data_IF_576399512624
#
_entry.id   IF_576399512624
#
_cell.length_a   1.000
_cell.length_b   1.000
_cell.length_c   1.000
_cell.angle_alpha   90.00
_cell.angle_beta   90.00
_cell.angle_gamma   90.00
#
_symmetry.space_group_name_H-M   'P 1'
#
loop_
_entity.id
_entity.type
_entity.pdbx_description
1 polymer ?
#
# COMPACT_ATOMS: atom_id res chain seq x y z
N UNK A 1 -11.60 11.51 10.94
CA UNK A 1 -11.45 10.16 10.16
C UNK A 1 -9.86 10.30 9.56
N UNK A 2 -9.49 8.91 9.10
CA UNK A 2 -8.21 8.66 8.79
C UNK A 2 -8.40 8.82 7.19
N UNK A 3 -7.32 9.54 6.00
CA UNK A 3 -7.48 9.12 4.83
C UNK A 3 -7.48 7.24 4.42
N UNK A 4 -6.39 6.47 5.36
CA UNK A 4 -6.71 5.06 5.19
C UNK A 4 -8.01 4.77 5.78
N UNK A 5 -8.86 5.09 6.40
CA UNK A 5 -10.51 4.96 6.24
C UNK A 5 -11.45 5.31 5.55
N UNK A 6 -11.11 6.38 5.09
CA UNK A 6 -11.70 6.78 3.74
C UNK A 6 -11.47 6.25 2.60
N UNK A 7 -9.97 6.06 1.98
CA UNK A 7 -9.83 5.33 1.42
C UNK A 7 -10.43 3.50 1.14
N UNK A 8 -10.41 3.30 2.34
CA UNK A 8 -10.85 1.38 2.47
C UNK A 8 -12.68 1.94 1.91
N UNK A 9 -13.22 3.12 2.23
CA UNK A 9 -14.67 3.34 1.97
C UNK A 9 -14.81 3.44 0.39
N UNK A 10 -13.92 3.81 -0.39
CA UNK A 10 -14.09 4.47 -1.54
C UNK A 10 -13.76 3.16 -2.16
N UNK A 11 -12.99 2.15 -1.94
CA UNK A 11 -12.85 0.85 -2.64
C UNK A 11 -13.70 0.14 -2.54
N UNK A 12 -14.47 -0.23 -1.21
CA UNK A 12 -15.56 -0.69 -0.97
C UNK A 12 -16.68 -0.21 -1.59
N UNK A 13 -16.60 0.82 -2.03
CA UNK A 13 -18.12 1.93 -2.89
C UNK A 13 -18.49 1.98 -4.34
N UNK A 14 -17.05 1.21 -4.61
CA UNK A 14 -16.69 1.14 -5.68
C UNK A 14 -17.41 0.41 -6.72
N UNK A 15 -17.76 0.57 -8.24
CA UNK A 15 -18.55 -0.56 -8.77
C UNK A 15 -17.81 -2.04 -8.99
N UNK A 16 -16.34 -2.05 -9.53
CA UNK A 16 -15.81 -2.92 -9.21
C UNK A 16 -15.12 -3.63 -7.69
N UNK A 17 -14.66 -2.36 -7.16
CA UNK A 17 -14.76 -3.28 -5.38
C UNK A 17 -15.91 -3.40 -4.56
N UNK A 18 -17.22 -3.35 -5.30
CA UNK A 18 -18.25 -4.13 -4.33
C UNK A 18 -18.52 -6.01 -5.28
N UNK A 19 -17.97 -6.01 -6.04
CA UNK A 19 -17.94 -7.50 -6.81
C UNK A 19 -16.60 -8.24 -5.43
N UNK A 20 -15.68 -7.08 -5.08
CA UNK A 20 -14.66 -7.85 -3.77
C UNK A 20 -14.55 -7.28 -2.92
N UNK A 21 -14.46 -9.35 -2.16
CA UNK A 21 -14.29 -8.62 -0.65
C UNK A 21 -13.14 -8.54 -0.11
N UNK A 22 -13.50 -7.36 1.01
CA UNK A 22 -12.40 -6.23 1.38
C UNK A 22 -12.40 -6.64 2.95
N UNK A 23 -11.35 -7.25 3.14
CA UNK A 23 -11.18 -7.37 4.92
C UNK A 23 -9.56 -6.51 5.37
N UNK A 24 -9.62 -6.71 6.65
CA UNK A 24 -8.38 -6.56 6.80
C UNK A 24 -7.45 -8.12 7.01
N UNK A 25 -6.15 -7.53 6.86
CA UNK A 25 -5.31 -8.66 6.23
C UNK A 25 -5.54 -9.43 7.55
N UNK A 26 -5.49 -11.23 7.82
CA UNK A 26 -5.74 -11.55 9.32
C UNK A 26 -4.06 -12.01 9.27
N UNK A 27 -3.66 -12.04 8.82
CA UNK A 27 -1.79 -12.17 9.13
C UNK A 27 -0.75 -11.75 10.02
N UNK A 28 -1.40 -10.69 10.93
CA UNK A 28 -0.55 -10.07 12.27
C UNK A 28 -1.14 -10.29 13.08
N UNK A 29 -0.40 -10.04 14.30
CA UNK A 29 -1.06 -10.28 15.68
C UNK A 29 -1.61 -8.87 16.27
N UNK A 30 -1.08 -7.57 15.40
CA UNK A 30 -2.13 -6.54 15.55
C UNK A 30 -2.68 -6.26 14.57
N UNK A 31 -3.85 -5.94 14.54
CA UNK A 31 -5.09 -5.45 13.36
C UNK A 31 -4.56 -4.33 12.77
N UNK A 32 -3.71 -4.52 11.68
CA UNK A 32 -3.04 -2.97 11.03
C UNK A 32 -3.76 -2.82 10.10
N UNK A 33 -4.37 -1.43 10.58
CA UNK A 33 -5.41 -0.76 10.04
C UNK A 33 -5.01 -0.38 8.62
N UNK A 34 -3.79 -0.39 8.10
CA UNK A 34 -3.18 -0.12 7.17
C UNK A 34 -2.59 -1.21 6.35
N UNK A 35 -3.10 -2.44 6.45
CA UNK A 35 -3.37 -3.79 5.50
C UNK A 35 -4.39 -4.32 5.53
N UNK A 36 -5.11 -4.10 3.90
CA UNK A 36 -6.15 -4.02 3.24
C UNK A 36 -6.04 -5.70 2.65
N UNK A 37 -6.53 -6.80 2.69
CA UNK A 37 -6.75 -8.04 1.70
C UNK A 37 -8.21 -7.35 0.97
N UNK A 38 -7.94 -7.53 -0.27
CA UNK A 38 -8.65 -7.36 -1.53
C UNK A 38 -8.68 -8.90 -2.33
N UNK A 39 -9.67 -9.95 -2.04
CA UNK A 39 -9.81 -10.81 -2.41
C UNK A 39 -10.80 -10.67 -4.03
N UNK A 40 -9.72 -10.96 -5.20
CA UNK A 40 -10.31 -11.62 -6.47
C UNK A 40 -10.45 -13.17 -6.67
N UNK A 41 -12.08 -13.74 -6.94
CA UNK A 41 -11.97 -15.12 -6.84
C UNK A 41 -11.02 -16.28 -6.88
N UNK A 42 -10.13 -15.85 -7.57
CA UNK A 42 -8.71 -16.50 -7.90
C UNK A 42 -7.86 -16.24 -6.46
N UNK A 43 -7.34 -15.02 -6.61
CA UNK A 43 -6.40 -15.05 -5.62
C UNK A 43 -6.58 -13.63 -4.72
N UNK A 44 -6.48 -13.53 -3.56
CA UNK A 44 -6.03 -12.85 -2.66
C UNK A 44 -4.59 -11.79 -2.48
N UNK A 45 -4.91 -10.57 -3.19
CA UNK A 45 -4.26 -9.19 -3.04
C UNK A 45 -4.43 -8.53 -1.44
N UNK A 46 -2.81 -8.34 -1.20
CA UNK A 46 -2.49 -7.17 -0.16
C UNK A 46 -2.37 -6.26 -0.70
N UNK A 47 -3.16 -4.97 -0.05
CA UNK A 47 -2.96 -3.39 0.24
C UNK A 47 -2.04 -3.03 1.02
N UNK A 48 -0.86 -2.34 1.62
CA UNK A 48 0.20 -2.20 2.51
C UNK A 48 -0.28 -0.49 2.22
N UNK A 49 -1.39 -0.27 3.23
CA UNK A 49 -1.66 1.22 2.57
C UNK A 49 -1.33 2.02 3.92
N UNK A 50 -0.36 3.69 3.41
CA UNK A 50 -0.03 4.15 3.66
C UNK A 50 -0.01 6.08 3.66
N UNK A 51 -1.11 6.28 4.67
CA UNK A 51 -0.77 7.79 4.70
C UNK A 51 0.52 8.89 5.22
N UNK A 52 0.50 9.94 4.45
CA UNK A 52 1.35 10.96 4.55
C UNK A 52 0.66 12.19 4.08
N UNK A 53 0.35 13.43 4.86
CA UNK A 53 0.32 14.71 4.86
C UNK A 53 0.72 15.80 4.51
N UNK A 54 2.24 15.30 4.46
CA UNK A 54 3.23 16.35 3.92
C UNK A 54 3.81 16.38 2.70
N UNK A 55 4.25 17.25 1.83
CA UNK A 55 4.23 18.11 1.13
C UNK A 55 6.05 18.41 0.52
N UNK A 56 7.32 17.81 0.22
CA UNK A 56 7.25 16.18 -0.50
C UNK A 56 6.72 15.36 0.52
N UNK A 57 5.59 14.26 0.14
CA UNK A 57 5.55 12.76 1.22
C UNK A 57 6.46 12.20 1.38
N UNK A 58 6.15 11.82 2.77
CA UNK A 58 7.51 10.72 2.89
C UNK A 58 6.79 9.61 3.95
N UNK A 59 7.06 8.33 3.64
CA UNK A 59 6.54 7.37 4.15
C UNK A 59 7.64 6.40 4.87
N UNK A 60 6.86 5.06 5.84
CA UNK A 60 7.52 4.51 6.39
C UNK A 60 6.69 3.13 6.25
N UNK A 61 7.38 2.19 5.45
CA UNK A 61 7.30 0.74 5.54
C UNK A 61 7.99 -0.16 6.23
N UNK A 62 7.18 -0.36 7.52
CA UNK A 62 8.07 -1.58 8.86
C UNK A 62 8.01 -2.85 8.14
N UNK A 63 9.14 -2.86 8.58
CA UNK A 63 10.29 -3.86 8.02
C UNK A 63 9.39 -5.20 8.38
N UNK A 64 9.44 -5.14 9.83
CA UNK A 64 8.25 -6.31 10.50
C UNK A 64 6.85 -6.44 9.28
N UNK A 65 6.16 -5.63 8.69
CA UNK A 65 5.43 -5.78 7.97
C UNK A 65 5.79 -6.21 6.53
N UNK A 66 6.73 -6.03 6.41
CA UNK A 66 7.48 -6.58 4.86
C UNK A 66 7.69 -7.54 5.33
N UNK A 67 8.42 -7.79 6.07
CA UNK A 67 9.07 -9.34 6.02
C UNK A 67 8.20 -10.54 6.70
N UNK A 68 6.56 -10.33 6.86
CA UNK A 68 5.19 -10.69 7.72
C UNK A 68 4.90 -10.83 6.18
N UNK A 69 4.28 -9.98 5.06
CA UNK A 69 4.36 -10.07 4.18
C UNK A 69 4.58 -11.10 2.91
N UNK A 70 6.09 -11.03 3.17
CA UNK A 70 7.09 -11.91 2.54
C UNK A 70 6.68 -13.13 2.82
N UNK A 71 6.84 -13.63 3.92
CA UNK A 71 6.60 -14.77 4.65
C UNK A 71 5.15 -15.60 4.51
N UNK A 72 4.45 -14.59 4.16
CA UNK A 72 2.93 -15.30 3.72
C UNK A 72 2.48 -16.14 2.21
N UNK A 73 3.72 -15.50 1.57
CA UNK A 73 3.77 -15.71 0.03
C UNK A 73 2.71 -15.23 -0.67
N UNK A 74 1.83 -14.16 -0.18
CA UNK A 74 0.56 -13.38 -0.71
C UNK A 74 1.12 -12.65 -1.55
N UNK A 75 0.26 -11.92 -2.99
CA UNK A 75 0.66 -10.92 -3.22
C UNK A 75 0.37 -9.59 -2.90
N UNK A 76 0.85 -8.54 -2.99
CA UNK A 76 1.01 -7.25 -2.10
C UNK A 76 1.71 -6.45 -2.51
N UNK A 77 0.71 -5.14 -2.90
CA UNK A 77 1.40 -3.95 -3.24
C UNK A 77 1.56 -3.03 -2.02
N UNK A 78 2.54 -2.25 -1.98
CA UNK A 78 2.06 -0.70 -1.28
C UNK A 78 1.55 0.26 -2.00
N UNK A 79 0.54 0.92 -1.04
CA UNK A 79 0.03 2.03 -1.53
C UNK A 79 0.85 3.38 -0.71
N UNK A 80 1.20 4.13 -1.57
CA UNK A 80 1.39 5.61 -0.38
C UNK A 80 0.62 6.57 -0.82
N UNK A 81 -0.35 6.84 0.08
CA UNK A 81 -1.70 8.30 -0.20
C UNK A 81 -1.07 9.24 0.19
N UNK A 82 -0.99 10.48 -1.10
CA UNK A 82 -0.30 11.61 -0.67
C UNK A 82 -1.58 12.58 -0.98
N UNK A 83 -1.81 13.61 0.68
CA UNK A 83 -2.95 14.43 0.34
C UNK A 83 -4.55 14.44 0.30
N UNK A 84 -4.82 13.13 -0.35
CA UNK A 84 -5.93 13.03 -0.91
C UNK A 84 -6.18 11.19 -0.58
N UNK A 85 -7.43 11.01 -0.31
CA UNK A 85 -7.95 9.33 -0.20
C UNK A 85 -8.24 8.47 -1.13
N UNK A 86 -7.42 8.97 -2.48
CA UNK A 86 -7.68 8.59 -3.18
C UNK A 86 -6.56 8.59 -4.53
N UNK A 87 -5.37 9.55 -4.59
CA UNK A 87 -4.36 9.66 -4.98
C UNK A 87 -3.59 9.48 -4.26
N UNK A 88 -2.11 8.68 -4.83
CA UNK A 88 -1.16 8.72 -4.71
C UNK A 88 0.12 7.83 -5.50
N UNK A 89 0.62 6.59 -4.67
CA UNK A 89 1.27 6.25 -5.65
C UNK A 89 1.15 4.12 -5.43
N UNK A 90 1.35 3.50 -5.95
CA UNK A 90 1.69 2.01 -6.32
C UNK A 90 2.97 1.50 -6.46
N UNK A 91 3.11 0.39 -5.65
CA UNK A 91 4.15 -0.44 -5.98
C UNK A 91 4.01 -1.77 -5.92
N UNK A 92 4.52 -2.56 -6.84
CA UNK A 92 4.38 -4.13 -6.41
C UNK A 92 5.38 -4.65 -5.06
N UNK A 93 4.76 -5.65 -4.94
CA UNK A 93 5.57 -6.35 -3.64
C UNK A 93 7.79 -6.37 -4.40
N UNK A 94 7.47 -6.33 -5.60
CA UNK A 94 9.15 -6.83 -6.43
C UNK A 94 9.88 -5.57 -6.72
N UNK A 95 9.10 -4.25 -6.99
CA UNK A 95 9.63 -2.80 -6.54
C UNK A 95 10.01 -2.29 -5.04
N UNK A 96 8.94 -3.08 -4.50
CA UNK A 96 9.30 -2.19 -2.95
C UNK A 96 10.78 -3.55 -2.63
N UNK A 97 10.93 -4.77 -3.06
CA UNK A 97 11.66 -5.77 -2.06
C UNK A 97 13.35 -5.43 -3.53
N UNK A 98 13.38 -4.93 -4.29
CA UNK A 98 14.20 -3.97 -5.49
C UNK A 98 15.00 -3.04 -4.39
N UNK A 99 14.07 -2.02 -4.10
CA UNK A 99 14.42 -0.43 -3.76
C UNK A 99 15.16 -0.94 -2.34
N UNK A 100 14.53 -2.09 -1.45
CA UNK A 100 15.14 -2.06 0.09
C UNK A 100 16.48 -3.16 -0.25
N UNK A 101 16.81 -3.75 -1.16
CA UNK A 101 18.07 -4.24 -1.66
C UNK A 101 18.82 -3.83 -2.01
N UNK A 102 18.41 -2.69 -2.67
CA UNK A 102 19.50 -1.78 -3.82
C UNK A 102 19.45 -0.73 -2.69
N UNK A 103 19.26 -0.77 -1.21
CA UNK A 103 19.45 0.16 -0.89
C UNK A 103 18.60 2.29 -1.00
N UNK A 104 17.75 1.97 -2.02
CA UNK A 104 16.84 3.29 -1.93
C UNK A 104 16.31 3.26 -0.44
N UNK A 105 15.31 2.41 -0.36
CA UNK A 105 14.77 2.76 0.66
C UNK A 105 15.45 2.60 2.05
N UNK A 106 16.06 3.37 2.26
CA UNK A 106 16.85 3.64 4.01
C UNK A 106 15.97 2.84 5.05
N UNK A 107 16.82 1.95 5.98
CA UNK A 107 16.12 1.46 6.89
C UNK A 107 16.90 2.53 7.99
N UNK A 108 15.52 3.21 8.73
CA UNK A 108 15.74 4.22 9.35
C UNK A 108 15.88 3.42 11.16
N UNK A 109 16.09 4.34 11.83
CA UNK A 109 16.54 3.83 13.48
C UNK A 109 15.03 3.22 14.17
N UNK A 110 14.19 3.36 13.64
CA UNK A 110 12.63 3.39 14.04
C UNK A 110 12.43 1.94 13.83
N UNK A 111 13.00 1.62 12.54
CA UNK A 111 12.29 0.11 11.58
C UNK A 111 11.51 0.20 10.95
N UNK A 112 11.37 1.06 10.10
CA UNK A 112 10.86 1.25 9.02
C UNK A 112 11.76 1.65 7.70
N UNK A 113 11.74 1.18 6.41
CA UNK A 113 12.17 2.29 5.66
C UNK A 113 11.59 2.91 4.68
N UNK A 114 12.44 3.86 4.76
CA UNK A 114 12.03 5.45 4.54
C UNK A 114 11.33 5.56 3.05
N UNK A 115 10.42 6.45 2.51
CA UNK A 115 10.23 6.74 0.98
C UNK A 115 10.00 8.05 0.98
N UNK A 116 10.59 8.98 0.55
CA UNK A 116 10.51 10.18 -0.39
C UNK A 116 9.93 10.11 -1.33
N UNK A 117 9.14 10.90 -1.42
CA UNK A 117 8.46 11.26 -2.52
C UNK A 117 9.18 11.73 -3.68
N UNK A 118 9.99 12.71 -3.74
CA UNK A 118 11.15 13.62 -4.67
C UNK A 118 12.11 12.43 -5.28
N UNK A 119 12.81 11.56 -4.51
CA UNK A 119 13.85 10.88 -4.71
C UNK A 119 13.46 9.77 -5.28
N UNK A 120 12.41 8.97 -4.38
CA UNK A 120 12.55 7.25 -4.91
C UNK A 120 10.82 7.29 -5.61
N UNK A 121 9.95 8.11 -5.67
CA UNK A 121 8.98 8.23 -6.72
C UNK A 121 8.56 8.62 -7.68
N UNK A 122 8.09 8.63 -8.67
CA UNK A 122 8.15 9.35 -10.03
C UNK A 122 6.58 8.93 -10.90
N UNK A 123 5.94 9.81 -11.77
CA UNK A 123 4.81 9.60 -12.58
C UNK A 123 3.96 8.00 -12.88
N UNK A 124 5.27 7.16 -13.29
CA UNK A 124 4.71 5.77 -13.27
C UNK A 124 4.20 4.95 -12.00
N UNK A 125 4.36 5.39 -11.46
CA UNK A 125 4.26 4.80 -9.98
C UNK A 125 2.56 5.68 -9.39
N UNK A 126 2.02 6.78 -9.83
CA UNK A 126 1.16 7.38 -9.68
C UNK A 126 0.04 6.97 -9.90
N UNK A 127 -1.22 6.64 -9.24
CA UNK A 127 -2.55 6.48 -9.73
C UNK A 127 -3.47 7.60 -9.41
N UNK A 128 -4.54 7.70 -10.57
CA UNK A 128 -5.44 8.84 -10.21
C UNK A 128 -6.41 8.14 -9.68
N UNK A 129 -6.87 8.10 -8.74
CA UNK A 129 -8.51 7.35 -8.42
C UNK A 129 -8.29 6.35 -8.11
N UNK A 130 -9.57 5.68 -7.50
CA UNK A 130 -9.17 4.66 -7.21
C UNK A 130 -9.95 3.39 -8.30
N UNK A 131 -10.35 3.78 -9.15
CA UNK A 131 -10.57 3.07 -10.46
C UNK A 131 -8.99 2.76 -11.23
N UNK A 132 -8.11 3.95 -11.06
CA UNK A 132 -6.74 3.53 -11.48
C UNK A 132 -6.07 2.50 -10.94
N UNK A 133 -6.15 2.30 -9.54
CA UNK A 133 -5.62 1.90 -8.62
C UNK A 133 -6.05 0.53 -8.97
N UNK A 134 -7.08 0.37 -8.72
CA UNK A 134 -8.00 -1.03 -9.28
C UNK A 134 -7.41 -1.51 -10.36
N UNK A 135 -7.13 -0.81 -11.53
CA UNK A 135 -6.64 -1.25 -12.84
C UNK A 135 -5.50 -2.37 -12.58
N UNK A 136 -4.55 -1.61 -11.78
CA UNK A 136 -3.06 -2.24 -11.58
C UNK A 136 -3.29 -3.16 -10.56
N UNK A 137 -4.22 -3.42 -9.63
CA UNK A 137 -3.79 -4.43 -7.83
C UNK A 137 -4.44 -5.69 -8.63
N UNK A 138 -5.83 -5.45 -9.78
CA UNK A 138 -6.47 -6.34 -9.74
C UNK A 138 -5.85 -7.59 -11.23
#
# INVERSE_FOLDING_TARGET
MTAVSEFRKLIANHPVGKSLEISLWPGTTRRSYHLLEINTRKKSTVLYVKENNSSPGFWGLTKNQLDQLDKAQVRWFAVLLSKSNDTGYVLSSNEVKSRVQDGTFELSKDGDHKVNERTDLNSNMAFRGIKDLLAIVL
#
